data_IF_955976412541
#
_entry.id   IF_955976412541
#
_cell.length_a   1.000
_cell.length_b   1.000
_cell.length_c   1.000
_cell.angle_alpha   90.00
_cell.angle_beta   90.00
_cell.angle_gamma   90.00
#
_symmetry.space_group_name_H-M   'P 1'
#
loop_
_entity.id
_entity.type
_entity.pdbx_description
1 polymer ?
#
# COMPACT_ATOMS: atom_id res chain seq x y z
N UNK A 1 -6.19 6.47 -8.79
CA UNK A 1 -6.63 5.70 -9.73
C UNK A 1 -8.05 6.58 -10.29
N UNK A 2 -8.18 8.12 -10.00
CA UNK A 2 -9.18 9.30 -9.95
C UNK A 2 -9.97 9.47 -11.46
N UNK A 3 -9.08 9.14 -12.59
CA UNK A 3 -9.47 9.09 -13.85
C UNK A 3 -9.46 7.98 -14.76
N UNK A 4 -10.02 7.02 -14.90
CA UNK A 4 -9.77 6.00 -15.34
C UNK A 4 -9.78 5.95 -16.53
N UNK A 5 -10.89 7.22 -17.07
CA UNK A 5 -10.75 7.13 -18.65
C UNK A 5 -9.49 7.51 -19.35
N UNK A 6 -8.70 8.73 -18.80
CA UNK A 6 -7.68 9.05 -19.20
C UNK A 6 -6.48 8.60 -18.76
N UNK A 7 -6.52 7.25 -17.57
CA UNK A 7 -5.47 6.36 -17.49
C UNK A 7 -5.41 5.16 -18.46
N UNK A 8 -6.65 4.83 -18.49
CA UNK A 8 -6.90 3.58 -20.18
C UNK A 8 -6.32 4.41 -21.09
N UNK A 9 -6.32 5.57 -21.87
CA UNK A 9 -5.97 5.76 -22.83
C UNK A 9 -4.18 6.12 -22.71
N UNK A 10 -4.10 6.68 -21.58
CA UNK A 10 -2.56 6.78 -21.54
C UNK A 10 -1.51 5.29 -21.50
N UNK A 11 -1.87 4.51 -20.71
CA UNK A 11 -1.72 3.23 -20.76
C UNK A 11 -1.95 2.49 -21.88
N UNK A 12 -2.96 2.65 -22.34
CA UNK A 12 -2.86 2.20 -23.99
C UNK A 12 -1.42 2.61 -24.91
N UNK A 13 -1.44 3.86 -25.28
CA UNK A 13 -0.35 4.90 -25.64
C UNK A 13 0.93 3.84 -25.27
N UNK A 14 1.41 4.05 -23.85
CA UNK A 14 2.61 3.88 -23.23
C UNK A 14 2.90 2.16 -23.58
N UNK A 15 1.80 1.20 -23.68
CA UNK A 15 2.10 -0.24 -24.24
C UNK A 15 2.69 -0.37 -25.62
N UNK A 16 2.01 0.74 -26.66
CA UNK A 16 2.75 0.79 -27.75
C UNK A 16 4.48 0.88 -28.06
N UNK A 17 4.45 1.58 -26.69
CA UNK A 17 6.10 1.53 -26.87
C UNK A 17 7.44 0.56 -26.16
N UNK A 18 6.04 -0.58 -25.83
CA UNK A 18 6.98 -1.85 -24.95
C UNK A 18 7.27 -1.32 -23.48
N UNK A 19 6.92 -0.61 -22.96
CA UNK A 19 7.38 0.18 -21.37
C UNK A 19 6.85 -0.79 -20.50
N UNK A 20 8.09 -1.02 -19.46
CA UNK A 20 7.29 -1.94 -18.30
C UNK A 20 6.47 -0.62 -17.29
N UNK A 21 5.21 -0.97 -17.09
CA UNK A 21 4.56 -0.20 -16.54
C UNK A 21 4.00 -0.46 -15.14
N UNK A 22 4.75 0.42 -13.95
CA UNK A 22 4.24 0.18 -12.69
C UNK A 22 3.49 1.10 -12.33
N UNK A 23 2.28 1.39 -11.63
CA UNK A 23 1.46 1.83 -10.46
C UNK A 23 1.58 2.03 -9.28
N UNK A 24 1.91 2.91 -8.47
CA UNK A 24 1.35 3.01 -7.03
C UNK A 24 -0.16 3.01 -6.71
N UNK A 25 -0.73 2.23 -5.68
CA UNK A 25 -2.04 2.29 -5.78
C UNK A 25 -2.24 2.36 -4.38
N UNK A 26 -3.21 2.52 -3.61
CA UNK A 26 -4.18 2.01 -2.61
C UNK A 26 -5.09 0.81 -2.85
N UNK A 27 -5.48 0.95 -4.00
CA UNK A 27 -6.63 -0.34 -4.27
C UNK A 27 -7.92 0.17 -3.99
N UNK A 28 -8.27 1.27 -3.30
CA UNK A 28 -9.75 1.69 -3.10
C UNK A 28 -10.01 2.49 -4.49
N UNK A 29 -10.58 2.04 -5.13
CA UNK A 29 -11.85 1.69 -6.29
C UNK A 29 -12.79 0.62 -6.34
N UNK A 30 -13.52 1.53 -7.43
CA UNK A 30 -14.24 0.20 -7.49
C UNK A 30 -14.32 -1.04 -8.16
N UNK A 31 -14.43 -2.46 -7.20
CA UNK A 31 -14.15 -3.56 -7.55
C UNK A 31 -14.11 -3.56 -9.28
N UNK A 32 -15.10 -3.62 -10.18
CA UNK A 32 -15.27 -3.66 -11.28
C UNK A 32 -14.61 -3.14 -12.62
N UNK A 33 -14.37 -1.74 -11.74
CA UNK A 33 -13.27 -0.92 -12.73
C UNK A 33 -11.89 -1.28 -12.26
N UNK A 34 -11.32 -1.60 -11.01
CA UNK A 34 -9.81 -2.58 -11.06
C UNK A 34 -9.69 -3.40 -11.53
N UNK A 35 -10.69 -4.69 -12.12
CA UNK A 35 -10.28 -5.73 -12.02
C UNK A 35 -9.74 -5.40 -13.98
N UNK A 36 -10.41 -4.37 -14.50
CA UNK A 36 -10.11 -3.42 -16.08
C UNK A 36 -8.75 -3.02 -16.02
N UNK A 37 -8.73 -2.01 -14.90
CA UNK A 37 -7.10 -1.47 -15.15
C UNK A 37 -5.82 -2.18 -14.54
N UNK A 38 -6.72 -3.13 -13.68
CA UNK A 38 -5.00 -3.48 -12.71
C UNK A 38 -4.07 -4.33 -13.96
N UNK A 39 -4.71 -5.53 -14.62
CA UNK A 39 -4.20 -6.12 -15.42
C UNK A 39 -3.44 -5.21 -16.88
N UNK A 40 -3.51 -4.17 -16.76
CA UNK A 40 -2.98 -3.16 -17.78
C UNK A 40 -1.41 -3.08 -17.37
N UNK A 41 -0.92 -3.11 -15.96
CA UNK A 41 0.53 -2.64 -15.44
C UNK A 41 1.04 -3.70 -15.20
N UNK A 42 2.48 -3.95 -15.71
CA UNK A 42 3.47 -4.88 -15.22
C UNK A 42 3.54 -5.09 -13.43
N UNK A 43 3.34 -4.16 -12.89
CA UNK A 43 3.56 -4.18 -11.68
C UNK A 43 2.16 -3.38 -10.80
N UNK A 44 1.99 -3.59 -9.83
CA UNK A 44 1.00 -3.05 -8.72
C UNK A 44 1.88 -2.40 -7.52
N UNK A 45 2.40 -1.34 -7.05
CA UNK A 45 3.19 -1.20 -6.13
C UNK A 45 1.79 -0.69 -4.97
N UNK A 46 1.28 -1.68 -4.40
CA UNK A 46 0.00 -1.42 -3.32
C UNK A 46 0.27 -1.42 -2.25
N UNK A 47 -0.51 0.06 -1.54
CA UNK A 47 -0.26 0.36 -0.24
C UNK A 47 -1.26 -0.46 0.64
N UNK A 48 -0.68 -1.39 2.00
CA UNK A 48 -1.94 -1.70 2.53
C UNK A 48 -1.23 -0.85 4.17
N UNK A 49 -2.37 0.00 4.71
CA UNK A 49 -2.01 0.59 5.85
C UNK A 49 -2.64 -0.02 7.16
N UNK A 50 -3.59 -0.62 7.28
CA UNK A 50 -3.89 -1.12 8.67
C UNK A 50 -4.80 -2.83 8.29
N UNK A 51 -4.51 -3.27 9.37
CA UNK A 51 -5.10 -4.88 9.07
C UNK A 51 -6.67 -4.89 9.81
N UNK A 52 -6.85 -3.68 10.94
CA UNK A 52 -7.93 -3.56 11.30
C UNK A 52 -8.72 -2.44 10.71
N UNK A 53 -10.00 -3.05 10.60
CA UNK A 53 -11.05 -2.06 9.46
C UNK A 53 -11.25 -1.07 9.92
N UNK A 54 -11.79 -0.69 11.72
CA UNK A 54 -11.97 0.48 12.42
C UNK A 54 -10.73 1.34 12.44
N UNK A 55 -9.30 0.80 12.98
CA UNK A 55 -8.20 2.14 12.80
C UNK A 55 -7.95 2.08 11.74
N UNK A 56 -8.25 1.41 10.28
CA UNK A 56 -7.97 2.06 9.38
C UNK A 56 -8.88 3.08 8.59
N UNK A 57 -10.15 2.78 9.24
CA UNK A 57 -10.89 3.98 9.43
C UNK A 57 -10.81 5.23 9.79
N UNK A 58 -10.14 4.91 11.26
CA UNK A 58 -9.82 6.09 11.82
C UNK A 58 -8.75 6.97 11.18
N UNK A 59 -7.59 5.82 10.57
CA UNK A 59 -6.31 6.81 10.24
C UNK A 59 -6.76 7.55 8.20
N UNK A 60 -7.71 6.89 7.82
CA UNK A 60 -7.27 6.99 6.55
C UNK A 60 -9.13 8.03 6.05
N UNK A 61 -9.93 7.51 6.87
CA UNK A 61 -11.40 8.12 6.35
C UNK A 61 -12.35 6.65 5.58
N UNK A 62 -11.27 5.79 5.51
CA UNK A 62 -11.92 5.00 4.90
C UNK A 62 -12.09 3.70 5.06
N UNK A 63 -12.61 2.62 4.78
CA UNK A 63 -12.67 0.74 5.36
C UNK A 63 -11.84 0.33 4.30
N UNK A 64 -11.20 -0.30 4.79
CA UNK A 64 -10.31 -1.44 4.23
C UNK A 64 -10.59 -2.44 3.05
N UNK A 65 -12.13 -2.80 3.81
CA UNK A 65 -12.54 -4.12 2.62
C UNK A 65 -12.61 -4.15 1.41
N UNK A 66 -12.47 -2.85 0.82
CA UNK A 66 -12.39 -3.04 -0.48
C UNK A 66 -10.83 -3.03 -1.27
N UNK A 67 -9.66 -2.44 -0.76
CA UNK A 67 -8.63 -2.43 -0.48
C UNK A 67 -8.21 -4.42 -0.63
N UNK A 68 -8.56 -4.86 0.05
CA UNK A 68 -7.91 -5.88 0.33
C UNK A 68 -9.18 -7.13 -0.26
N UNK A 69 -10.32 -6.86 -0.89
CA UNK A 69 -10.52 -7.08 -1.48
C UNK A 69 -10.05 -7.17 -3.19
N UNK A 70 -9.61 -6.00 -3.48
CA UNK A 70 -9.04 -5.96 -5.11
C UNK A 70 -7.10 -6.51 -4.49
N UNK A 71 -6.69 -6.51 -3.46
CA UNK A 71 -5.46 -7.04 -3.60
C UNK A 71 -5.66 -8.46 -3.68
N UNK A 72 -6.66 -9.59 -2.81
CA UNK A 72 -7.15 -10.45 -2.77
C UNK A 72 -7.17 -10.96 -4.50
N UNK A 73 -7.52 -10.69 -5.18
CA UNK A 73 -8.50 -10.48 -6.50
C UNK A 73 -7.12 -10.20 -7.50
N UNK A 74 -5.83 -9.49 -7.59
CA UNK A 74 -4.84 -9.58 -8.03
C UNK A 74 -4.10 -10.83 -7.90
N UNK A 75 -4.03 -11.12 -6.27
CA UNK A 75 -2.86 -12.00 -6.13
C UNK A 75 -3.66 -13.41 -6.81
N UNK A 76 -5.02 -13.75 -6.90
CA UNK A 76 -5.51 -14.94 -7.59
C UNK A 76 -5.36 -14.99 -8.90
N UNK A 77 -5.65 -13.66 -9.46
CA UNK A 77 -5.10 -13.61 -11.04
C UNK A 77 -4.11 -13.63 -11.45
N UNK A 78 -2.81 -13.70 -10.82
CA UNK A 78 -1.55 -13.79 -10.57
C UNK A 78 -0.77 -12.47 -11.27
N UNK A 79 -1.56 -11.25 -11.15
CA UNK A 79 -1.37 -9.87 -11.32
C UNK A 79 0.40 -9.65 -10.46
N UNK A 80 1.43 -9.08 -10.92
CA UNK A 80 2.50 -8.87 -10.36
C UNK A 80 2.31 -7.91 -9.18
N UNK A 81 2.02 -8.26 -7.80
CA UNK A 81 2.09 -6.84 -6.87
C UNK A 81 2.99 -7.01 -6.07
N UNK A 82 3.56 -5.77 -5.39
CA UNK A 82 4.08 -5.67 -4.10
C UNK A 82 3.46 -5.11 -3.18
N UNK A 83 2.75 -5.73 -2.07
CA UNK A 83 2.36 -5.17 -1.30
C UNK A 83 3.26 -4.10 -0.36
N UNK A 84 3.05 -3.10 -0.20
CA UNK A 84 3.50 -1.87 -0.02
C UNK A 84 3.58 -1.25 1.87
N UNK A 85 3.92 -1.46 3.25
CA UNK A 85 3.23 -0.86 4.21
C UNK A 85 4.13 0.16 4.55
N UNK A 86 3.18 1.44 4.69
CA UNK A 86 4.15 2.80 5.26
C UNK A 86 3.79 2.66 6.51
N UNK A 87 4.71 2.97 7.39
CA UNK A 87 4.95 2.27 9.18
C UNK A 87 4.82 3.96 9.41
N UNK A 88 3.73 4.07 9.97
CA UNK A 88 3.54 5.29 10.41
C UNK A 88 3.31 5.48 11.67
N UNK A 89 4.31 6.63 13.07
CA UNK A 89 3.90 6.40 14.04
C UNK A 89 2.60 6.58 15.17
N UNK A 90 2.30 6.09 15.78
CA UNK A 90 0.84 5.96 16.60
C UNK A 90 -0.43 5.50 15.71
N UNK A 91 0.04 5.11 14.77
CA UNK A 91 -1.07 4.41 13.92
C UNK A 91 -0.90 3.18 13.20
N UNK A 92 -0.08 2.50 12.93
CA UNK A 92 0.35 1.26 12.89
C UNK A 92 2.11 0.46 12.90
N UNK A 93 2.58 1.22 13.95
CA UNK A 93 3.96 0.79 14.32
C UNK A 93 4.11 -0.14 15.04
N UNK A 94 3.03 -0.63 16.31
CA UNK A 94 2.93 -1.03 16.79
C UNK A 94 3.68 -2.98 16.62
N UNK A 95 4.06 -3.94 17.23
CA UNK A 95 4.35 -4.89 16.80
C UNK A 95 3.20 -5.63 16.55
N UNK A 96 1.68 -5.72 17.46
CA UNK A 96 0.81 -6.12 17.30
C UNK A 96 0.42 -5.82 15.99
N UNK A 97 0.43 -4.47 15.78
CA UNK A 97 -0.09 -4.19 14.39
C UNK A 97 1.01 -4.88 13.08
N UNK A 98 2.33 -5.06 12.97
CA UNK A 98 2.85 -6.07 12.28
C UNK A 98 2.21 -7.26 12.90
N UNK A 99 2.16 -7.75 13.48
CA UNK A 99 1.28 -9.39 13.39
C UNK A 99 -0.04 -9.10 13.20
N UNK A 100 -0.80 -8.17 13.30
CA UNK A 100 -2.14 -7.99 12.23
C UNK A 100 -2.15 -8.25 10.77
N UNK A 101 -1.08 -7.17 10.54
CA UNK A 101 -0.43 -7.27 9.15
C UNK A 101 0.00 -8.23 8.78
N UNK A 102 1.21 -9.25 8.94
CA UNK A 102 1.46 -10.24 8.62
C UNK A 102 0.45 -10.87 8.37
N UNK A 103 -0.34 -11.54 9.92
CA UNK A 103 -1.42 -12.31 9.29
C UNK A 103 -2.33 -12.55 8.41
N UNK A 104 -3.00 -10.75 7.92
CA UNK A 104 -3.64 -10.49 7.26
C UNK A 104 -3.25 -11.11 5.43
N UNK A 105 -1.80 -10.36 5.48
CA UNK A 105 -1.21 -11.01 4.02
C UNK A 105 -0.90 -12.13 4.08
N UNK A 106 -0.10 -13.28 4.89
CA UNK A 106 -0.09 -14.21 4.95
C UNK A 106 -1.56 -15.18 4.31
N UNK A 107 -2.98 -14.76 4.95
CA UNK A 107 -3.76 -15.45 4.63
C UNK A 107 -4.31 -15.24 3.41
N UNK A 108 -4.00 -14.27 2.71
CA UNK A 108 -4.45 -13.81 1.26
C UNK A 108 -3.56 -14.14 0.47
N UNK A 109 -2.26 -15.19 0.55
CA UNK A 109 -1.09 -15.52 -0.13
C UNK A 109 -0.09 -14.34 -0.74
N UNK A 110 0.50 -13.52 0.31
CA UNK A 110 1.52 -12.70 0.17
C UNK A 110 2.26 -13.12 0.04
N UNK A 111 3.87 -13.17 -0.35
CA UNK A 111 5.16 -13.77 -0.64
C UNK A 111 6.00 -13.12 0.23
N UNK A 112 5.80 -11.54 -0.30
CA UNK A 112 6.94 -10.39 -0.12
C UNK A 112 6.04 -8.81 0.14
N UNK A 113 6.99 -8.25 0.52
CA UNK A 113 6.16 -7.17 1.36
C UNK A 113 7.39 -5.90 1.42
N UNK A 114 7.17 -4.91 1.00
CA UNK A 114 7.47 -4.01 1.29
C UNK A 114 7.51 -3.04 2.39
N UNK A 115 8.36 -2.45 3.52
CA UNK A 115 8.12 -1.78 4.51
C UNK A 115 8.63 -0.52 4.50
N UNK A 116 7.83 0.64 4.22
CA UNK A 116 8.08 2.15 4.17
C UNK A 116 8.16 2.75 5.64
N UNK A 117 9.56 3.28 6.20
CA UNK A 117 9.23 3.56 7.19
C UNK A 117 8.85 5.45 7.12
N UNK A 118 8.21 5.47 8.05
CA UNK A 118 7.69 7.48 7.88
C UNK A 118 8.94 8.40 7.70
N UNK A 119 8.47 9.25 6.75
CA UNK A 119 9.28 10.30 6.72
C UNK A 119 8.35 11.37 6.54
N UNK A 120 8.71 12.74 7.44
CA UNK A 120 8.19 14.30 6.73
C UNK A 120 8.13 14.76 5.72
N UNK A 121 8.65 13.87 4.74
CA UNK A 121 8.86 15.06 3.22
C UNK A 121 7.57 15.21 2.07
N UNK A 122 6.16 14.85 3.24
CA UNK A 122 4.85 15.02 2.56
C UNK A 122 4.57 16.56 3.37
N UNK A 123 4.96 17.12 4.06
CA UNK A 123 4.64 18.32 4.94
C UNK A 123 4.80 19.89 3.92
N UNK A 124 5.32 19.79 3.31
CA UNK A 124 5.63 21.05 2.28
C UNK A 124 4.49 20.78 1.44
N UNK A 125 3.85 20.03 0.60
CA UNK A 125 2.13 19.67 -0.07
C UNK A 125 1.65 19.99 0.74
N UNK A 126 1.23 20.02 2.22
CA UNK A 126 0.04 20.22 2.97
C UNK A 126 0.18 21.98 3.23
N UNK A 127 1.65 22.91 3.00
CA UNK A 127 2.02 24.12 2.94
C UNK A 127 0.86 24.71 2.02
N UNK A 128 1.74 23.80 0.41
CA UNK A 128 1.08 24.59 -0.53
C UNK A 128 -0.38 24.49 -0.34
N UNK A 129 -1.11 23.54 0.18
CA UNK A 129 -2.69 23.55 0.28
C UNK A 129 -3.37 24.27 1.22
N UNK A 130 -2.36 24.48 2.18
CA UNK A 130 -2.48 25.40 3.02
C UNK A 130 -3.56 24.89 4.39
N UNK A 131 -3.25 23.23 4.37
CA UNK A 131 -3.89 22.27 4.92
C UNK A 131 -2.97 22.40 6.08
N UNK A 132 -3.05 21.62 7.41
CA UNK A 132 -2.98 21.38 8.46
C UNK A 132 -2.16 19.51 8.29
N UNK A 133 -0.74 19.93 8.63
CA UNK A 133 -0.24 18.69 8.47
C UNK A 133 -0.30 17.81 9.95
N UNK A 134 -0.81 16.64 10.42
CA UNK A 134 -0.95 16.02 11.36
C UNK A 134 -0.31 15.39 11.89
N UNK A 135 0.97 15.33 11.07
CA UNK A 135 1.93 14.21 11.42
C UNK A 135 3.32 15.31 11.65
N UNK A 136 2.95 16.82 11.50
CA UNK A 136 4.09 17.54 11.46
C UNK A 136 4.97 17.31 13.06
N UNK A 137 4.93 16.91 13.92
CA UNK A 137 5.41 16.11 15.31
C UNK A 137 5.83 14.65 15.28
N UNK A 138 5.60 14.59 14.61
CA UNK A 138 5.68 13.01 14.63
C UNK A 138 7.39 12.77 13.87
N UNK A 139 8.47 11.96 14.80
CA UNK A 139 9.65 11.38 14.08
C UNK A 139 9.76 10.16 13.20
N UNK A 140 10.42 10.55 12.28
CA UNK A 140 11.00 10.18 11.38
C UNK A 140 11.74 8.66 11.47
N UNK A 141 11.11 7.19 10.97
CA UNK A 141 11.55 6.07 10.91
C UNK A 141 12.72 5.92 10.79
N UNK A 142 13.46 4.94 10.61
CA UNK A 142 15.01 4.31 9.92
C UNK A 142 14.30 2.67 10.44
N UNK A 143 15.37 2.62 9.28
CA UNK A 143 15.62 1.24 9.61
C UNK A 143 15.58 0.22 10.18
N UNK A 144 16.53 0.52 11.22
CA UNK A 144 17.09 -0.17 12.22
C UNK A 144 16.31 0.09 13.33
N UNK A 145 15.07 1.37 13.80
CA UNK A 145 14.18 0.99 13.88
C UNK A 145 12.87 0.02 14.26
N UNK A 146 13.04 -1.03 12.77
CA UNK A 146 11.91 -1.51 12.43
C UNK A 146 12.49 -2.65 12.11
N UNK A 147 13.38 -3.31 12.98
CA UNK A 147 13.89 -4.74 12.59
C UNK A 147 13.02 -5.92 12.81
N UNK A 148 12.53 -5.25 14.70
CA UNK A 148 11.98 -6.16 15.44
C UNK A 148 10.38 -6.34 14.39
N UNK A 149 9.86 -5.33 14.14
CA UNK A 149 8.38 -5.28 13.66
C UNK A 149 8.88 -6.26 11.54
N UNK A 150 9.89 -6.16 11.40
CA UNK A 150 10.36 -6.74 9.96
C UNK A 150 10.57 -8.14 10.17
N UNK A 151 11.02 -8.53 11.38
CA UNK A 151 11.24 -10.17 11.83
C UNK A 151 9.66 -10.78 11.93
N UNK A 152 8.62 -10.20 12.43
CA UNK A 152 6.99 -10.49 12.42
C UNK A 152 6.85 -10.97 11.27
N UNK A 153 7.11 -10.45 10.20
CA UNK A 153 7.16 -10.44 9.02
C UNK A 153 7.92 -12.14 8.43
N UNK A 154 9.22 -12.22 8.50
CA UNK A 154 10.03 -13.28 8.21
C UNK A 154 9.19 -14.46 8.91
N UNK A 155 8.97 -14.01 10.11
CA UNK A 155 8.73 -15.75 11.32
C UNK A 155 7.42 -16.24 10.44
N UNK A 156 6.82 -15.00 9.49
CA UNK A 156 5.57 -15.86 8.80
C UNK A 156 5.53 -16.06 7.19
N UNK A 157 6.79 -16.40 7.31
CA UNK A 157 7.60 -16.87 5.96
C UNK A 157 7.16 -16.11 4.49
N UNK A 158 6.95 -14.36 5.02
CA UNK A 158 6.96 -13.35 3.92
C UNK A 158 8.44 -12.97 4.17
N UNK A 159 8.88 -12.95 2.85
CA UNK A 159 9.99 -11.79 2.51
C UNK A 159 9.88 -10.24 2.70
N UNK A 160 10.48 -9.96 3.98
CA UNK A 160 10.13 -8.47 3.74
C UNK A 160 11.48 -7.63 3.68
N UNK A 161 11.58 -6.56 3.64
CA UNK A 161 12.90 -5.88 2.94
C UNK A 161 12.05 -3.98 3.41
N UNK A 162 13.20 -3.36 3.07
CA UNK A 162 13.25 -1.84 2.65
C UNK A 162 13.46 -1.35 1.49
#
# INVERSE_FOLDING_TARGET
MSQPAFLFHLVNELKKHQLHLAIETTGYIEHELFTKLAPLFDLLLFDVKHYDREQHFLGTGVYNDLIIKNLKWALQNKIEVLPRIPVIPDFNDSLNDAKGLARLLKNIGVLKVQLLPFHQFGEKKYEMFNLEYSLKNKKALHKEDLKEYQNIFINEDIKCFF
#
